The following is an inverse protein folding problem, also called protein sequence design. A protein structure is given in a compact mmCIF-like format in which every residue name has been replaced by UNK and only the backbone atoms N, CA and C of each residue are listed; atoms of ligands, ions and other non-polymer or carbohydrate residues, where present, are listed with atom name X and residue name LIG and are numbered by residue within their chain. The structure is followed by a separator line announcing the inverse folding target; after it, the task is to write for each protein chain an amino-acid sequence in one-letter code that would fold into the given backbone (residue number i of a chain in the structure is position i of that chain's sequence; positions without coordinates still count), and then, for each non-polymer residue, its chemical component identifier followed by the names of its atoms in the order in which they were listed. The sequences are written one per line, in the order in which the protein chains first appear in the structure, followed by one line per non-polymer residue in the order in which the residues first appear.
data_IF_042535716988
#
_entry.id   IF_042535716988
#
_cell.length_a   1.000
_cell.length_b   1.000
_cell.length_c   1.000
_cell.angle_alpha   90.00
_cell.angle_beta   90.00
_cell.angle_gamma   90.00
#
_symmetry.space_group_name_H-M   'P 1'
#
loop_
_entity.id
_entity.type
_entity.pdbx_description
1 polymer ?
#
# COMPACT_ATOMS: atom_id res chain seq x y z
N UNK A 1 -3.67 2.32 19.84
CA UNK A 1 -2.67 1.21 20.29
C UNK A 1 -2.83 0.25 20.49
N UNK A 2 -2.24 -0.83 20.59
CA UNK A 2 -2.15 -2.42 20.67
C UNK A 2 -3.28 -2.16 21.34
N UNK A 3 -3.18 -2.25 22.38
CA UNK A 3 -4.07 -2.54 24.06
C UNK A 3 -5.61 -2.29 22.97
N UNK A 4 -6.18 -1.18 21.97
CA UNK A 4 -7.65 -0.58 22.26
C UNK A 4 -8.13 -1.97 20.89
N UNK A 5 -7.23 -2.28 20.41
CA UNK A 5 -7.31 -3.63 19.06
C UNK A 5 -7.37 -5.00 20.19
N UNK A 6 -6.79 -5.23 20.74
CA UNK A 6 -6.73 -6.53 21.30
C UNK A 6 -8.79 -6.68 22.60
N UNK A 7 -8.55 -4.99 23.03
CA UNK A 7 -9.81 -5.28 23.74
C UNK A 7 -10.94 -5.72 22.91
N UNK A 8 -10.77 -4.40 22.05
CA UNK A 8 -11.89 -4.91 20.82
C UNK A 8 -12.63 -6.15 20.29
N UNK A 9 -11.38 -6.71 19.98
CA UNK A 9 -10.79 -7.97 19.60
C UNK A 9 -11.66 -9.17 20.60
N UNK A 10 -11.32 -8.97 21.75
CA UNK A 10 -12.12 -9.58 22.83
C UNK A 10 -13.73 -9.39 23.27
N UNK A 11 -14.07 -8.08 23.27
CA UNK A 11 -15.34 -7.41 22.99
C UNK A 11 -16.45 -8.12 21.41
N UNK A 12 -15.38 -8.76 20.85
CA UNK A 12 -16.06 -8.69 19.25
C UNK A 12 -16.85 -10.19 19.10
N UNK A 13 -18.14 -10.01 19.28
CA UNK A 13 -19.50 -11.32 19.35
C UNK A 13 -19.27 -12.12 18.12
N UNK A 14 -19.17 -11.21 17.10
CA UNK A 14 -18.73 -11.67 15.51
C UNK A 14 -17.48 -12.19 15.16
N UNK A 15 -17.56 -13.91 14.76
CA UNK A 15 -16.37 -14.60 14.36
C UNK A 15 -15.59 -13.50 12.93
N UNK A 16 -16.38 -12.81 12.21
CA UNK A 16 -15.83 -12.47 11.02
C UNK A 16 -15.47 -10.86 11.66
N UNK A 17 -15.93 -10.68 12.58
CA UNK A 17 -14.38 -8.91 13.36
C UNK A 17 -13.44 -9.82 14.04
N UNK A 18 -13.48 -10.68 14.91
CA UNK A 18 -12.48 -11.42 15.29
C UNK A 18 -11.65 -11.42 14.19
N UNK A 19 -11.42 -12.20 13.51
CA UNK A 19 -10.92 -12.80 12.07
C UNK A 19 -10.11 -11.35 11.93
N UNK A 20 -11.51 -10.34 11.30
CA UNK A 20 -10.46 -9.59 10.58
C UNK A 20 -9.40 -8.66 11.63
N UNK A 21 -9.54 -8.36 13.25
CA UNK A 21 -8.57 -7.54 14.02
C UNK A 21 -7.58 -8.62 13.88
N UNK A 22 -7.47 -10.12 13.85
CA UNK A 22 -6.47 -10.91 14.11
C UNK A 22 -5.50 -10.82 12.67
N UNK A 23 -6.24 -10.89 11.32
CA UNK A 23 -5.70 -10.27 10.13
C UNK A 23 -4.95 -9.16 10.05
N UNK A 24 -5.53 -7.87 10.77
CA UNK A 24 -4.74 -6.68 11.06
C UNK A 24 -3.85 -7.06 11.92
N UNK A 25 -3.87 -7.72 12.77
CA UNK A 25 -2.57 -7.75 14.20
C UNK A 25 -1.48 -8.75 13.55
N UNK A 26 -2.06 -9.78 12.54
CA UNK A 26 -0.68 -10.51 11.78
C UNK A 26 0.11 -9.92 10.95
N UNK A 27 -0.76 -9.33 10.05
CA UNK A 27 -0.39 -9.17 8.66
C UNK A 27 0.01 -7.42 8.58
N UNK A 28 -1.43 -7.45 8.37
CA UNK A 28 -1.52 -5.97 7.30
C UNK A 28 -1.07 -4.89 7.84
N UNK A 29 -0.55 -4.37 9.40
CA UNK A 29 -0.25 -3.62 10.08
C UNK A 29 1.70 -3.72 9.66
N UNK A 30 1.96 -4.55 9.62
CA UNK A 30 3.02 -4.74 9.28
C UNK A 30 3.51 -5.04 7.68
N UNK A 31 2.40 -4.92 7.10
CA UNK A 31 2.78 -4.56 6.22
C UNK A 31 3.55 -3.37 5.05
N UNK A 32 4.18 -3.54 4.59
CA UNK A 32 5.10 -2.53 3.95
C UNK A 32 5.27 -2.22 2.26
N UNK A 33 5.65 -1.16 1.52
CA UNK A 33 6.16 -1.52 0.25
C UNK A 33 7.78 -2.11 0.39
N UNK A 34 8.22 -2.55 -0.66
CA UNK A 34 9.14 -3.27 -0.83
C UNK A 34 10.29 -1.79 -1.43
N UNK A 35 9.54 -1.43 -2.33
CA UNK A 35 10.31 -0.15 -3.44
C UNK A 35 10.07 1.31 -2.26
N UNK A 36 11.17 1.74 -1.67
CA UNK A 36 11.37 2.98 -1.39
C UNK A 36 11.60 4.44 -2.38
N UNK A 37 11.41 5.60 -1.87
CA UNK A 37 11.31 6.96 -2.52
C UNK A 37 12.64 6.70 -3.38
N UNK A 38 13.80 6.37 -2.75
CA UNK A 38 15.54 6.04 -3.28
C UNK A 38 15.19 5.08 -4.63
N UNK A 39 13.94 4.17 -4.89
CA UNK A 39 13.73 3.64 -5.81
C UNK A 39 12.90 3.82 -6.84
N UNK A 40 11.82 4.34 -6.12
CA UNK A 40 10.95 5.79 -7.19
C UNK A 40 11.89 6.23 -7.93
N UNK A 41 12.47 7.17 -7.23
CA UNK A 41 13.57 8.30 -7.97
C UNK A 41 14.36 7.54 -9.08
N UNK A 42 14.77 6.36 -9.21
CA UNK A 42 15.81 5.37 -9.85
C UNK A 42 14.59 4.95 -11.15
N UNK A 43 13.54 5.15 -10.48
CA UNK A 43 12.44 4.41 -12.22
C UNK A 43 12.14 5.67 -12.66
N UNK A 44 12.23 6.78 -12.57
CA UNK A 44 11.88 8.08 -12.76
C UNK A 44 10.79 9.00 -12.30
N UNK A 45 10.07 8.71 -11.41
CA UNK A 45 9.32 9.44 -10.20
C UNK A 45 10.29 10.95 -9.84
N UNK A 46 9.27 11.55 -10.21
CA UNK A 46 10.07 12.85 -9.74
C UNK A 46 9.84 13.24 -8.00
N UNK A 47 10.34 14.08 -7.33
CA UNK A 47 10.54 14.39 -6.14
C UNK A 47 9.15 15.31 -5.92
N UNK A 48 8.10 14.95 -4.65
CA UNK A 48 7.16 15.62 -4.97
C UNK A 48 5.76 14.90 -4.19
N UNK A 49 4.15 15.49 -4.22
CA UNK A 49 3.22 14.86 -4.23
C UNK A 49 2.92 13.81 -4.92
N UNK A 50 3.39 13.53 -5.68
CA UNK A 50 3.56 12.27 -6.74
C UNK A 50 4.27 10.84 -6.42
N UNK A 51 5.08 11.12 -5.68
CA UNK A 51 5.41 10.55 -5.08
C UNK A 51 5.30 9.34 -4.06
N UNK A 52 4.52 10.66 -3.28
CA UNK A 52 3.68 10.11 -2.25
C UNK A 52 2.43 9.53 -2.78
N UNK A 53 2.00 9.72 -3.86
CA UNK A 53 0.49 9.20 -4.26
C UNK A 53 1.01 7.49 -4.47
N UNK A 54 1.98 7.29 -5.38
CA UNK A 54 2.65 6.37 -6.11
C UNK A 54 2.80 5.13 -5.18
N UNK A 55 3.46 5.58 -3.60
CA UNK A 55 3.20 4.33 -2.65
C UNK A 55 2.58 4.59 -1.83
N UNK A 56 1.16 5.44 -1.54
CA UNK A 56 -0.02 5.25 -1.08
C UNK A 56 -0.45 3.71 -1.95
N UNK A 57 -0.74 4.31 -3.02
CA UNK A 57 -1.40 3.61 -3.76
C UNK A 57 -0.02 2.26 -4.22
N UNK A 58 0.85 1.73 -4.19
CA UNK A 58 1.36 0.76 -4.20
C UNK A 58 1.22 0.16 -2.57
N UNK A 59 1.05 0.75 -1.59
CA UNK A 59 0.51 0.31 -0.43
C UNK A 59 -0.99 -0.41 -0.06
N UNK A 60 -1.75 0.29 -0.82
CA UNK A 60 -3.11 -0.47 -0.80
C UNK A 60 -3.06 -1.59 -1.81
N UNK A 61 -2.20 -1.59 -2.54
CA UNK A 61 -2.50 -2.60 -3.80
C UNK A 61 -1.56 -3.96 -3.23
N UNK A 62 -0.62 -3.97 -2.05
CA UNK A 62 -0.12 -4.19 -1.36
C UNK A 62 -1.31 -5.54 -0.20
N UNK A 63 -1.50 -4.25 0.37
CA UNK A 63 -2.86 -4.91 1.57
C UNK A 63 -3.68 -5.55 0.62
N UNK A 64 -4.29 -5.53 -0.73
CA UNK A 64 -5.31 -6.33 -1.26
C UNK A 64 -4.72 -7.80 -1.95
N UNK A 65 -3.15 -7.96 -1.47
CA UNK A 65 -2.60 -8.95 -1.79
C UNK A 65 -2.60 -8.72 -3.63
N UNK A 66 -2.64 -7.53 -4.33
CA UNK A 66 -2.50 -7.57 -5.84
C UNK A 66 -1.02 -7.95 -6.43
N UNK A 67 -0.13 -6.80 -5.61
CA UNK A 67 1.59 -6.43 -5.31
C UNK A 67 2.01 -7.32 -4.81
N UNK A 68 2.78 -8.50 -4.68
CA UNK A 68 3.45 -8.93 -3.78
C UNK A 68 4.98 -9.14 -4.09
N UNK A 69 5.65 -9.11 -4.90
CA UNK A 69 7.21 -9.28 -5.16
C UNK A 69 7.43 -7.47 -5.86
N UNK A 70 8.77 -7.45 -5.54
CA UNK A 70 9.49 -6.68 -5.91
C UNK A 70 9.01 -6.00 -7.32
N UNK A 71 8.85 -6.92 -8.17
CA UNK A 71 9.02 -6.66 -9.80
C UNK A 71 7.35 -6.36 -10.13
N UNK A 72 6.70 -6.46 -9.42
CA UNK A 72 4.76 -6.34 -9.50
C UNK A 72 4.90 -4.79 -8.54
N UNK A 73 5.93 -4.59 -8.08
CA UNK A 73 6.04 -3.26 -7.56
C UNK A 73 6.45 -1.74 -8.85
N UNK A 74 7.69 -2.54 -9.37
CA UNK A 74 8.28 -1.96 -10.18
C UNK A 74 7.34 -1.83 -11.63
N UNK A 75 6.83 -2.89 -11.65
CA UNK A 75 5.48 -2.72 -13.38
C UNK A 75 4.60 -2.05 -12.92
N UNK A 76 4.26 -1.75 -11.46
CA UNK A 76 2.63 -0.88 -11.13
C UNK A 76 3.47 0.47 -11.33
N UNK A 77 4.41 0.60 -11.09
CA UNK A 77 5.52 2.15 -10.77
C UNK A 77 5.58 2.35 -11.98
N UNK A 78 6.04 1.99 -12.81
CA UNK A 78 5.69 2.28 -14.44
C UNK A 78 4.49 2.65 -15.09
N UNK A 79 3.64 1.78 -14.93
CA UNK A 79 2.35 1.79 -15.37
C UNK A 79 1.68 3.30 -14.84
N UNK A 80 1.74 3.04 -13.53
CA UNK A 80 1.29 4.59 -12.67
C UNK A 80 1.91 5.88 -13.49
N UNK A 81 3.69 5.90 -13.84
CA UNK A 81 3.95 6.80 -14.93
C UNK A 81 3.39 7.29 -15.79
N UNK A 82 3.34 6.13 -16.46
CA UNK A 82 2.63 6.52 -18.02
C UNK A 82 1.26 7.11 -17.77
N UNK A 83 0.26 6.48 -17.20
CA UNK A 83 -1.14 6.91 -16.75
C UNK A 83 -1.09 8.50 -16.71
N UNK A 84 -0.39 8.93 -15.41
CA UNK A 84 0.17 10.14 -15.10
C UNK A 84 0.27 11.46 -16.40
N UNK A 85 1.58 10.81 -17.08
CA UNK A 85 2.24 11.78 -18.14
C UNK A 85 0.89 11.87 -18.96
N UNK A 86 0.32 10.79 -19.38
CA UNK A 86 -1.49 11.05 -20.40
C UNK A 86 -1.93 12.18 -19.92
N UNK A 87 -2.25 12.33 -18.68
CA UNK A 87 -3.61 13.27 -18.08
C UNK A 87 -2.59 14.75 -18.04
N UNK A 88 -1.67 14.57 -17.83
CA UNK A 88 -0.65 16.06 -17.97
C UNK A 88 -1.17 16.47 -19.28
N UNK A 89 -1.46 16.01 -20.44
CA UNK A 89 -1.70 16.47 -21.48
C UNK A 89 -3.15 16.89 -21.93
N UNK A 90 -3.83 16.91 -20.98
CA UNK A 90 -5.39 17.26 -20.94
C UNK A 90 -5.88 17.88 -20.67
N UNK A 91 -4.96 19.51 -19.91
CA UNK A 91 -5.22 20.73 -19.07
C UNK A 91 -4.74 21.63 -20.32
#
# INVERSE_FOLDING_TARGET
DLELILYLMAKAERESLRKAFSRYMTKLRHTQTILKGADLKKLGAQQGPVMGEILRELLRKRLDNEVVSREDEEAFVKAFLKKKTGRKKLK
#
